data_IF_255537435843
#
_entry.id   IF_255537435843
#
_cell.length_a   1.000
_cell.length_b   1.000
_cell.length_c   1.000
_cell.angle_alpha   90.00
_cell.angle_beta   90.00
_cell.angle_gamma   90.00
#
_symmetry.space_group_name_H-M   'P 1'
#
loop_
_entity.id
_entity.type
_entity.pdbx_description
1 polymer ?
#
# COMPACT_ATOMS: atom_id res chain seq x y z
N UNK A 1 43.84 -19.65 22.73
CA UNK A 1 43.73 -17.61 22.34
C UNK A 1 42.59 -17.81 21.68
N UNK A 2 41.65 -17.99 22.54
CA UNK A 2 40.12 -17.39 21.36
C UNK A 2 39.93 -16.10 21.30
N UNK A 3 39.84 -15.32 20.13
CA UNK A 3 39.73 -13.88 20.11
C UNK A 3 38.36 -14.59 19.67
N UNK A 4 37.24 -13.55 20.39
CA UNK A 4 35.93 -12.89 20.24
C UNK A 4 35.63 -12.86 18.71
N UNK A 5 34.78 -13.73 18.26
CA UNK A 5 33.77 -12.82 17.19
C UNK A 5 32.59 -12.73 17.60
N UNK A 6 32.28 -11.88 18.32
CA UNK A 6 30.88 -11.31 18.45
C UNK A 6 30.39 -10.36 17.62
N UNK A 7 29.86 -10.83 16.44
CA UNK A 7 29.13 -10.16 15.54
C UNK A 7 27.95 -9.39 16.39
N UNK A 8 27.89 -8.11 16.66
CA UNK A 8 26.89 -7.07 17.11
C UNK A 8 26.49 -7.03 15.82
N UNK A 9 25.27 -7.67 15.94
CA UNK A 9 24.34 -7.14 14.92
C UNK A 9 23.44 -5.81 15.01
N UNK A 10 24.28 -4.79 15.20
CA UNK A 10 23.68 -3.39 14.56
C UNK A 10 22.04 -3.75 14.48
N UNK A 11 21.09 -3.58 15.14
CA UNK A 11 19.79 -3.12 14.96
C UNK A 11 19.81 -2.20 14.21
N UNK A 12 19.42 -2.60 13.04
CA UNK A 12 19.30 -1.46 11.60
C UNK A 12 18.13 -0.51 12.65
N UNK A 13 17.97 1.30 12.75
CA UNK A 13 17.33 1.62 13.37
C UNK A 13 16.01 1.44 12.10
N UNK A 14 15.37 0.75 12.54
CA UNK A 14 13.96 1.11 11.40
C UNK A 14 13.59 2.58 10.70
N UNK A 15 13.52 2.80 9.32
CA UNK A 15 13.03 4.09 9.17
C UNK A 15 11.49 4.48 9.09
N UNK A 16 11.51 6.02 9.23
CA UNK A 16 10.56 6.25 9.98
C UNK A 16 9.28 5.78 8.48
N UNK A 17 8.10 5.58 8.63
CA UNK A 17 7.23 5.28 7.39
C UNK A 17 5.64 6.69 7.55
N UNK A 18 5.81 6.60 6.95
CA UNK A 18 4.24 7.91 6.77
C UNK A 18 3.27 6.81 5.50
N UNK A 19 2.50 7.01 6.24
CA UNK A 19 1.00 6.06 5.16
C UNK A 19 0.11 6.92 4.91
N UNK A 20 -0.53 6.88 3.92
CA UNK A 20 -1.41 8.23 3.68
C UNK A 20 -2.47 7.24 2.74
N UNK A 21 -3.30 7.50 3.52
CA UNK A 21 -4.55 6.61 3.24
C UNK A 21 -4.57 4.98 3.99
N UNK A 22 -5.72 5.23 5.30
CA UNK A 22 -5.75 4.50 6.41
C UNK A 22 -7.20 3.45 5.98
N UNK A 23 -7.17 2.66 4.62
CA UNK A 23 -8.16 1.80 4.21
C UNK A 23 -7.96 0.22 4.35
N UNK A 24 -8.14 -0.71 4.03
CA UNK A 24 -7.93 -1.92 4.84
C UNK A 24 -6.52 -1.94 4.23
N UNK A 25 -5.65 -2.28 3.35
CA UNK A 25 -4.47 -2.10 2.97
C UNK A 25 -3.52 -1.39 3.90
N UNK A 26 -3.74 0.30 3.46
CA UNK A 26 -2.94 1.32 4.18
C UNK A 26 -2.81 0.73 6.33
N UNK A 27 -4.00 0.73 6.43
CA UNK A 27 -4.36 0.66 7.95
C UNK A 27 -3.68 -0.75 8.38
N UNK A 28 -3.65 -1.50 7.71
CA UNK A 28 -3.34 -3.05 7.79
C UNK A 28 -1.74 -3.31 8.49
N UNK A 29 -1.45 -2.25 7.01
CA UNK A 29 0.34 -1.92 6.67
C UNK A 29 0.70 -1.20 8.22
N UNK A 30 -0.31 0.00 8.69
CA UNK A 30 0.11 0.63 9.76
C UNK A 30 0.12 -0.06 10.85
N UNK A 31 -0.90 -0.94 11.10
CA UNK A 31 -0.88 -1.64 12.49
C UNK A 31 0.28 -2.68 12.33
N UNK A 32 1.01 -3.44 11.09
CA UNK A 32 1.82 -4.46 11.14
C UNK A 32 3.34 -3.50 11.87
N UNK A 33 3.20 -2.81 10.97
CA UNK A 33 4.50 -2.11 10.79
C UNK A 33 4.63 -1.74 12.27
N UNK A 34 3.99 -0.99 13.08
CA UNK A 34 3.55 -0.48 14.44
C UNK A 34 4.16 -1.25 15.64
N UNK A 35 3.39 -3.11 15.17
CA UNK A 35 3.69 -4.15 16.18
C UNK A 35 4.93 -4.66 15.21
N UNK A 36 5.40 -4.42 14.39
CA UNK A 36 7.28 -4.66 14.04
C UNK A 36 7.93 -3.76 14.88
N UNK A 37 7.54 -2.69 15.21
CA UNK A 37 8.36 -1.64 15.81
C UNK A 37 9.51 -0.54 15.08
N UNK A 38 8.38 -0.25 13.57
CA UNK A 38 8.57 1.07 13.20
C UNK A 38 8.01 2.04 13.68
N UNK A 39 8.74 2.97 13.49
CA UNK A 39 8.29 4.60 13.89
C UNK A 39 7.57 4.81 12.56
N UNK A 40 6.14 4.37 12.35
CA UNK A 40 5.21 4.14 11.41
C UNK A 40 3.96 5.48 12.16
N UNK A 41 3.51 6.03 11.00
CA UNK A 41 2.06 7.32 11.30
C UNK A 41 1.57 7.50 10.02
N UNK A 42 0.57 7.67 10.53
CA UNK A 42 -0.58 7.67 8.87
C UNK A 42 -1.61 9.13 9.69
N UNK A 43 -1.86 9.12 7.87
CA UNK A 43 -2.86 10.20 7.55
C UNK A 43 -4.45 9.35 6.90
N UNK A 44 -5.45 10.39 7.18
CA UNK A 44 -6.60 9.37 6.16
C UNK A 44 -7.46 10.75 6.35
N UNK A 45 -8.31 11.19 5.45
CA UNK A 45 -9.40 12.22 4.69
C UNK A 45 -10.41 12.35 6.02
N UNK A 46 -10.92 10.63 6.44
CA UNK A 46 -12.25 10.31 6.88
C UNK A 46 -11.60 10.62 8.53
N UNK A 47 -12.48 11.91 9.26
CA UNK A 47 -12.20 12.21 10.48
C UNK A 47 -12.46 10.87 11.68
N UNK A 48 -13.66 10.10 11.26
CA UNK A 48 -14.24 8.89 11.74
C UNK A 48 -12.94 7.69 11.69
N UNK A 49 -12.56 7.54 10.19
CA UNK A 49 -10.96 6.84 10.34
C UNK A 49 -10.42 7.12 11.45
N UNK A 50 -9.78 8.22 11.66
CA UNK A 50 -8.79 8.75 12.33
C UNK A 50 -9.14 8.63 13.51
N UNK A 51 -10.24 8.98 14.20
CA UNK A 51 -10.77 9.07 15.58
C UNK A 51 -10.75 7.19 15.84
N UNK A 52 -11.12 6.43 14.96
CA UNK A 52 -10.94 4.70 15.39
C UNK A 52 -9.59 4.60 15.64
N UNK A 53 -8.79 4.66 14.35
CA UNK A 53 -7.01 4.28 14.69
C UNK A 53 -6.25 5.00 16.21
N UNK A 54 -6.42 6.42 16.11
CA UNK A 54 -6.25 6.77 17.40
C UNK A 54 -6.44 6.10 18.48
N UNK A 55 -8.21 5.70 18.61
CA UNK A 55 -8.54 4.71 19.49
C UNK A 55 -7.89 3.86 20.09
N UNK A 56 -7.29 2.99 19.19
CA UNK A 56 -6.28 2.34 18.65
C UNK A 56 -5.37 1.70 18.76
N UNK A 57 -4.77 2.96 19.89
CA UNK A 57 -3.36 3.55 19.79
C UNK A 57 -2.39 3.65 18.33
N UNK A 58 -2.71 4.00 17.24
CA UNK A 58 -2.29 4.30 16.08
C UNK A 58 -1.63 5.74 16.17
N UNK A 59 -0.58 5.91 15.63
CA UNK A 59 0.09 7.76 15.39
C UNK A 59 -1.02 8.12 14.00
N UNK A 60 -2.07 8.93 14.21
CA UNK A 60 -2.43 9.27 12.78
C UNK A 60 -3.17 10.51 12.67
N UNK A 61 -3.26 11.21 11.79
CA UNK A 61 -4.09 12.59 11.77
C UNK A 61 -4.91 12.70 10.30
N UNK A 62 -5.71 14.12 10.87
CA UNK A 62 -6.16 14.18 9.42
C UNK A 62 -6.29 15.29 9.02
N UNK A 63 -5.00 15.94 9.17
CA UNK A 63 -4.35 16.67 8.68
C UNK A 63 -2.53 16.42 7.42
N UNK A 64 -3.52 16.30 5.69
CA UNK A 64 -2.57 15.72 5.03
C UNK A 64 -0.96 17.17 5.05
N UNK A 65 -1.22 17.94 5.22
CA UNK A 65 -0.06 18.63 5.10
C UNK A 65 1.20 18.93 6.29
N UNK A 66 0.20 18.68 7.32
CA UNK A 66 1.41 18.49 8.77
C UNK A 66 1.72 17.31 8.72
N UNK A 67 1.16 16.02 8.15
CA UNK A 67 1.25 14.81 8.22
C UNK A 67 2.96 14.63 7.09
N UNK A 68 2.37 15.61 6.03
CA UNK A 68 3.74 15.34 5.04
C UNK A 68 4.85 16.05 5.38
N UNK A 69 4.39 17.39 6.06
CA UNK A 69 5.75 17.72 6.40
C UNK A 69 6.49 17.24 7.57
N UNK A 70 5.76 16.74 8.37
CA UNK A 70 6.53 15.83 9.27
C UNK A 70 7.16 14.52 8.82
N UNK A 71 6.83 13.81 7.68
CA UNK A 71 7.36 12.86 6.54
C UNK A 71 8.62 13.55 6.34
N UNK A 72 8.91 14.96 5.68
CA UNK A 72 9.90 15.64 5.63
C UNK A 72 10.97 15.57 6.64
N UNK A 73 10.89 16.00 7.37
CA UNK A 73 11.88 16.27 8.73
C UNK A 73 12.25 15.35 8.71
N UNK A 74 11.46 14.04 8.70
CA UNK A 74 11.76 12.82 9.22
C UNK A 74 12.71 12.07 8.38
N UNK A 75 12.59 12.43 6.56
CA UNK A 75 12.91 11.59 6.23
C UNK A 75 12.23 10.14 5.78
N UNK A 76 11.10 10.33 6.14
CA UNK A 76 9.88 9.26 6.17
C UNK A 76 9.88 8.53 4.49
N UNK A 77 9.98 7.13 4.55
CA UNK A 77 8.94 6.38 3.42
C UNK A 77 7.59 7.30 3.22
N UNK A 78 7.00 7.70 2.00
CA UNK A 78 5.82 7.81 2.30
C UNK A 78 4.98 6.80 1.52
N UNK A 79 4.04 5.55 2.07
CA UNK A 79 3.33 5.10 1.26
C UNK A 79 2.01 5.54 0.72
N UNK A 80 1.65 5.52 -0.54
CA UNK A 80 0.57 5.88 -0.89
C UNK A 80 -0.35 4.41 -1.11
N UNK A 81 -1.52 4.71 0.00
CA UNK A 81 -2.85 3.18 -0.50
C UNK A 81 -3.96 4.22 -0.43
N UNK A 82 -4.05 4.96 -0.93
CA UNK A 82 -5.43 5.90 -1.45
C UNK A 82 -5.60 4.96 -2.87
N UNK A 83 -7.22 5.51 -3.13
CA UNK A 83 -8.05 4.76 -4.36
C UNK A 83 -7.17 5.32 -5.74
N UNK A 84 -6.73 5.02 -6.71
CA UNK A 84 -6.41 5.82 -7.89
C UNK A 84 -6.93 7.10 -8.54
N UNK A 85 -7.96 7.24 -8.47
CA UNK A 85 -9.16 8.79 -8.50
C UNK A 85 -8.56 9.82 -7.72
N UNK A 86 -7.80 9.15 -6.49
CA UNK A 86 -7.74 10.38 -5.49
C UNK A 86 -5.82 10.43 -5.64
N UNK A 87 -5.15 9.85 -6.35
CA UNK A 87 -3.86 9.70 -6.19
C UNK A 87 -2.90 11.17 -6.70
N UNK A 88 -3.65 11.09 -8.16
CA UNK A 88 -3.07 13.14 -8.29
C UNK A 88 -3.31 14.05 -7.34
N UNK A 89 -4.13 14.20 -6.39
CA UNK A 89 -4.47 15.33 -5.77
C UNK A 89 -2.72 14.87 -4.70
N UNK A 90 -3.06 13.29 -3.88
CA UNK A 90 -2.29 13.43 -3.10
C UNK A 90 -0.47 13.58 -3.46
N UNK A 91 -0.30 13.14 -4.77
CA UNK A 91 0.97 13.18 -5.20
C UNK A 91 1.53 14.74 -5.61
N UNK A 92 0.53 15.55 -5.50
CA UNK A 92 0.56 17.01 -5.73
C UNK A 92 0.79 17.84 -4.83
N UNK A 93 0.14 16.90 -3.32
CA UNK A 93 0.39 17.64 -2.20
C UNK A 93 1.59 17.35 -1.58
N UNK A 94 2.20 15.93 -2.12
CA UNK A 94 3.72 15.24 -1.42
C UNK A 94 5.02 16.31 -2.48
N UNK A 95 4.14 16.52 -4.06
CA UNK A 95 5.20 17.40 -4.73
C UNK A 95 5.46 18.73 -3.85
N UNK A 96 4.30 19.65 -3.46
CA UNK A 96 4.67 20.75 -2.90
C UNK A 96 5.18 20.60 -1.11
N UNK A 97 5.14 19.56 -0.37
CA UNK A 97 4.89 19.55 1.00
C UNK A 97 6.32 18.41 1.41
N UNK A 98 6.81 17.54 0.37
CA UNK A 98 7.82 16.31 0.81
C UNK A 98 8.24 15.83 -0.19
N UNK A 99 8.88 16.86 -1.44
CA UNK A 99 9.35 16.15 -2.36
C UNK A 99 10.61 15.26 -2.88
N UNK A 100 11.46 15.39 -1.49
CA UNK A 100 12.44 14.80 -1.42
C UNK A 100 12.30 13.36 -0.81
N UNK A 101 11.40 13.18 0.25
CA UNK A 101 10.79 11.82 0.29
C UNK A 101 10.64 10.92 -0.49
N UNK A 102 11.08 9.18 0.26
CA UNK A 102 11.07 8.37 -0.50
C UNK A 102 10.02 7.79 -0.63
N UNK A 103 9.34 7.44 -1.50
CA UNK A 103 8.24 7.28 -2.13
C UNK A 103 7.43 6.33 -2.76
N UNK A 104 6.94 5.23 -2.08
CA UNK A 104 6.04 4.10 -3.19
C UNK A 104 4.52 4.30 -2.84
N UNK A 105 3.60 3.29 -3.34
CA UNK A 105 2.32 3.09 -3.55
C UNK A 105 2.06 1.30 -3.40
N UNK A 106 0.65 1.63 -3.00
CA UNK A 106 0.11 -0.13 -2.60
C UNK A 106 -1.28 -0.33 -3.88
N UNK A 107 -1.30 0.66 -5.12
CA UNK A 107 -2.56 0.78 -5.62
C UNK A 107 -2.23 -0.93 -6.47
N UNK A 108 -2.97 -1.29 -7.11
CA UNK A 108 -2.90 -2.56 -8.13
C UNK A 108 -2.88 -2.28 -9.47
N UNK A 109 -2.41 -1.24 -10.09
CA UNK A 109 -2.27 -0.79 -11.29
C UNK A 109 -0.74 0.03 -11.39
N UNK A 110 0.56 -0.07 -12.42
CA UNK A 110 1.44 0.12 -11.95
C UNK A 110 1.96 1.33 -13.07
N UNK A 111 1.68 1.20 -14.35
CA UNK A 111 1.96 2.22 -15.72
C UNK A 111 1.03 3.57 -14.92
N UNK A 112 0.08 3.63 -14.62
CA UNK A 112 -0.54 4.89 -14.63
C UNK A 112 0.20 5.76 -13.41
N UNK A 113 0.10 5.04 -12.02
CA UNK A 113 0.75 5.53 -11.19
C UNK A 113 2.03 6.05 -11.73
N UNK A 114 2.95 5.38 -12.00
CA UNK A 114 3.76 6.11 -12.18
C UNK A 114 4.29 7.25 -13.32
N UNK A 115 3.13 7.20 -14.26
CA UNK A 115 2.91 8.34 -15.38
C UNK A 115 2.89 9.52 -14.65
N UNK A 116 1.54 9.49 -13.25
CA UNK A 116 1.04 10.84 -12.38
C UNK A 116 2.08 10.80 -12.05
N UNK A 117 3.31 10.07 -11.09
CA UNK A 117 4.55 11.01 -10.42
C UNK A 117 5.41 11.24 -11.07
N UNK A 118 5.78 10.40 -12.01
CA UNK A 118 6.59 11.86 -13.71
C UNK A 118 5.86 13.01 -13.34
N UNK A 119 4.61 12.99 -13.88
CA UNK A 119 4.48 14.36 -14.31
C UNK A 119 4.28 15.21 -13.46
N UNK A 120 4.33 15.18 -11.77
CA UNK A 120 4.39 15.46 -10.89
C UNK A 120 6.41 15.97 -10.47
N UNK A 121 7.06 15.22 -11.22
CA UNK A 121 8.53 15.67 -11.03
C UNK A 121 9.12 14.42 -9.78
N UNK A 122 8.44 13.57 -9.17
CA UNK A 122 8.98 12.87 -8.10
C UNK A 122 9.51 11.23 -8.72
N UNK A 123 9.46 11.19 -9.78
CA UNK A 123 9.81 9.30 -10.35
C UNK A 123 11.55 9.69 -9.89
N UNK A 124 12.40 10.39 -9.37
CA UNK A 124 13.65 10.39 -8.56
C UNK A 124 13.46 9.60 -7.06
N UNK A 125 12.25 9.49 -6.35
CA UNK A 125 12.65 9.27 -4.81
C UNK A 125 11.54 7.98 -5.28
N UNK A 126 10.93 7.52 -6.56
CA UNK A 126 9.94 6.91 -6.48
C UNK A 126 10.55 5.18 -6.63
N UNK A 127 9.37 4.14 -6.17
CA UNK A 127 9.42 3.03 -6.44
C UNK A 127 8.14 2.35 -5.88
N UNK A 128 7.55 1.99 -7.21
CA UNK A 128 5.92 1.35 -7.19
C UNK A 128 6.15 0.22 -6.62
N UNK A 129 4.98 -0.48 -5.97
CA UNK A 129 4.80 -1.61 -5.57
C UNK A 129 3.05 -2.37 -5.37
N UNK A 130 3.15 -3.72 -5.10
CA UNK A 130 1.46 -3.96 -5.13
C UNK A 130 1.60 -5.34 -4.09
N UNK A 131 1.07 -4.98 -3.14
CA UNK A 131 0.73 -6.62 -2.37
C UNK A 131 -0.80 -6.90 -2.65
N UNK A 132 -0.27 -7.97 -3.12
CA UNK A 132 -1.05 -8.82 -4.01
C UNK A 132 -1.88 -9.58 -2.54
N UNK A 133 -3.05 -8.70 -2.03
CA UNK A 133 -3.33 -9.28 -0.74
C UNK A 133 -4.79 -7.88 -0.66
N UNK A 134 -6.03 -8.94 0.06
CA UNK A 134 -6.74 -8.34 -0.28
C UNK A 134 -8.31 -8.88 0.91
N UNK A 135 -9.38 -7.99 0.56
CA UNK A 135 -10.52 -8.58 1.36
C UNK A 135 -11.68 -8.02 0.33
N UNK A 136 -13.04 -8.61 0.43
CA UNK A 136 -14.21 -7.39 -0.01
C UNK A 136 -14.32 -6.38 1.11
N UNK A 137 -14.14 -6.55 2.23
CA UNK A 137 -14.07 -5.57 3.14
C UNK A 137 -13.31 -4.29 3.31
N UNK A 138 -13.86 -3.33 3.94
CA UNK A 138 -13.24 -2.17 3.73
C UNK A 138 -13.15 -1.38 4.57
N UNK A 139 -12.18 0.15 4.93
CA UNK A 139 -11.95 0.83 5.97
C UNK A 139 -11.60 0.05 7.37
N UNK A 140 -11.11 0.98 8.28
CA UNK A 140 -10.37 0.51 9.59
C UNK A 140 -10.66 -0.38 9.87
N UNK A 141 -12.35 -0.52 10.27
CA UNK A 141 -12.66 -1.68 11.38
C UNK A 141 -12.30 -3.42 10.47
N UNK A 142 -12.05 -3.32 9.27
CA UNK A 142 -11.54 -4.36 8.41
C UNK A 142 -9.99 -4.89 8.20
N UNK A 143 -9.54 -3.87 8.83
CA UNK A 143 -7.87 -3.58 8.94
C UNK A 143 -7.33 -5.01 9.60
N UNK A 144 -6.72 -5.69 9.19
CA UNK A 144 -5.98 -7.29 9.64
C UNK A 144 -4.09 -6.92 9.63
N UNK A 145 -3.47 -6.82 10.75
CA UNK A 145 -1.64 -6.61 10.96
C UNK A 145 -1.51 -8.15 10.01
N UNK A 146 -2.47 -8.77 9.67
CA UNK A 146 -1.50 -10.09 9.32
C UNK A 146 -2.17 -10.42 7.53
N UNK A 147 -2.79 -9.62 7.22
CA UNK A 147 -3.36 -9.42 6.02
C UNK A 147 -1.90 -9.82 4.98
N UNK A 148 -0.91 -9.40 5.23
CA UNK A 148 0.35 -9.73 3.86
C UNK A 148 1.14 -10.69 4.45
N UNK A 149 0.90 -11.77 5.46
CA UNK A 149 1.75 -12.39 5.96
C UNK A 149 1.70 -13.93 4.47
N UNK A 150 2.65 -14.34 3.95
CA UNK A 150 2.79 -15.25 3.12
C UNK A 150 2.60 -14.09 1.65
N UNK A 151 1.90 -13.61 1.48
CA UNK A 151 1.03 -12.71 0.34
C UNK A 151 2.66 -12.20 -0.65
N UNK A 152 2.28 -12.11 -1.60
CA UNK A 152 3.42 -11.99 -2.78
C UNK A 152 3.13 -9.92 -2.77
N UNK A 153 4.32 -9.78 -2.61
CA UNK A 153 4.22 -8.17 -2.66
C UNK A 153 5.10 -8.13 -3.81
N UNK A 154 5.30 -7.19 -4.68
CA UNK A 154 5.63 -6.79 -5.93
C UNK A 154 6.29 -5.33 -5.71
N UNK A 155 7.72 -5.42 -6.21
CA UNK A 155 8.09 -4.00 -6.12
C UNK A 155 8.88 -4.29 -7.76
N UNK A 156 8.24 -2.83 -8.40
CA UNK A 156 8.86 -2.44 -9.50
C UNK A 156 10.66 -2.38 -9.20
N UNK A 157 10.99 -2.80 -10.32
CA UNK A 157 12.31 -2.52 -10.89
C UNK A 157 13.17 -1.25 -11.87
N UNK A 158 13.53 -0.73 -11.84
CA UNK A 158 14.19 0.40 -12.26
C UNK A 158 14.41 2.01 -11.50
N UNK A 159 13.54 1.94 -10.76
CA UNK A 159 13.92 3.16 -9.45
C UNK A 159 14.85 2.95 -8.63
N UNK A 160 15.44 4.26 -7.73
CA UNK A 160 16.50 4.28 -6.66
C UNK A 160 16.77 3.10 -6.02
N UNK A 161 17.87 2.55 -5.70
CA UNK A 161 18.49 1.64 -5.45
C UNK A 161 17.93 1.36 -3.38
N UNK A 162 18.17 2.52 -2.90
CA UNK A 162 18.21 2.98 -1.30
C UNK A 162 16.44 3.24 -0.92
N UNK A 163 15.57 3.66 -2.25
CA UNK A 163 13.78 3.38 -2.14
C UNK A 163 13.72 2.15 -2.38
N UNK A 164 14.12 1.47 -3.25
CA UNK A 164 13.89 -0.16 -3.19
C UNK A 164 13.93 -0.93 -2.10
N UNK A 165 15.56 -0.32 -1.49
CA UNK A 165 15.47 -1.36 -0.29
C UNK A 165 14.53 -1.02 1.02
N UNK A 166 14.58 0.31 1.04
CA UNK A 166 13.04 0.58 2.06
C UNK A 166 11.87 -0.28 1.89
N UNK A 167 11.14 -0.24 0.68
CA UNK A 167 10.02 -0.93 0.22
C UNK A 167 10.09 -2.65 0.16
N UNK A 168 11.23 -2.95 -0.16
CA UNK A 168 11.36 -4.20 0.27
C UNK A 168 11.55 -5.09 1.83
N UNK A 169 12.07 -3.89 3.07
CA UNK A 169 11.89 -4.05 3.94
C UNK A 169 10.74 -4.08 4.46
N UNK A 170 10.25 -2.74 4.33
CA UNK A 170 8.63 -3.09 4.80
C UNK A 170 7.99 -3.59 4.57
N UNK A 171 7.88 -4.71 3.03
CA UNK A 171 7.08 -5.89 2.46
C UNK A 171 7.73 -7.02 3.55
N UNK A 172 9.17 -7.15 3.88
CA UNK A 172 9.49 -8.65 4.29
C UNK A 172 9.20 -8.15 5.91
N UNK A 173 8.74 -6.99 6.66
CA UNK A 173 8.55 -6.82 7.68
C UNK A 173 6.43 -7.16 8.08
N UNK A 174 6.38 -6.58 7.07
CA UNK A 174 4.83 -7.06 6.58
C UNK A 174 4.53 -8.79 6.62
N UNK A 175 5.51 -9.60 6.24
CA UNK A 175 5.81 -10.85 6.52
C UNK A 175 5.37 -11.47 4.96
N UNK A 176 5.73 -10.42 3.85
CA UNK A 176 4.93 -10.96 2.35
C UNK A 176 6.57 -11.58 1.93
N UNK A 177 6.44 -12.42 0.72
CA UNK A 177 7.40 -12.98 -0.28
C UNK A 177 7.23 -11.56 -1.19
N UNK A 178 8.59 -11.18 -1.54
CA UNK A 178 8.74 -9.85 -2.49
C UNK A 178 9.21 -10.48 -3.83
N UNK A 179 8.54 -10.53 -5.29
CA UNK A 179 8.96 -10.44 -6.17
C UNK A 179 9.01 -9.10 -7.41
N UNK A 180 10.29 -9.66 -8.11
CA UNK A 180 10.17 -7.85 -8.84
C UNK A 180 10.12 -7.83 -10.13
N UNK A 181 9.72 -6.76 -11.02
CA UNK A 181 9.51 -7.06 -12.18
C UNK A 181 9.26 -5.65 -12.19
N UNK A 182 8.78 -5.39 -13.82
CA UNK A 182 8.53 -3.82 -14.53
C UNK A 182 6.98 -3.39 -14.15
N UNK A 183 6.81 -1.88 -14.27
CA UNK A 183 5.20 -1.85 -14.61
C UNK A 183 4.78 -2.28 -15.45
N UNK A 184 5.19 -2.42 -16.80
CA UNK A 184 3.64 -3.06 -17.98
C UNK A 184 3.84 -4.31 -17.52
N UNK A 185 4.78 -5.20 -17.72
CA UNK A 185 5.07 -6.44 -17.15
C UNK A 185 4.30 -7.32 -16.07
N UNK A 186 3.85 -5.78 -15.53
CA UNK A 186 3.42 -6.27 -13.86
C UNK A 186 1.79 -6.00 -14.18
N UNK A 187 1.57 -5.13 -15.08
CA UNK A 187 -0.08 -4.39 -15.43
C UNK A 187 -0.68 -5.46 -16.09
N UNK A 188 0.24 -6.30 -17.55
CA UNK A 188 -0.16 -7.14 -18.23
C UNK A 188 -0.67 -8.86 -17.55
N UNK A 189 0.14 -8.96 -16.37
CA UNK A 189 0.06 -10.14 -15.51
C UNK A 189 -1.17 -10.33 -14.64
N UNK A 190 -1.18 -8.94 -14.13
CA UNK A 190 -2.49 -8.25 -13.32
C UNK A 190 -3.58 -8.50 -13.60
N UNK A 191 -3.27 -7.61 -15.18
CA UNK A 191 -5.29 -7.80 -16.13
C UNK A 191 -5.35 -9.56 -16.02
N UNK A 192 -4.80 -10.49 -16.24
CA UNK A 192 -5.07 -11.63 -16.72
C UNK A 192 -5.22 -12.55 -15.38
N UNK A 193 -4.73 -12.54 -14.04
CA UNK A 193 -5.07 -13.47 -12.72
C UNK A 193 -5.59 -12.55 -12.33
N UNK A 194 -6.08 -11.61 -12.05
CA UNK A 194 -6.88 -10.74 -11.42
C UNK A 194 -8.32 -9.90 -11.99
N UNK A 195 -7.44 -8.80 -12.81
CA UNK A 195 -8.87 -8.25 -13.49
C UNK A 195 -10.06 -8.97 -14.21
N UNK A 196 -9.34 -9.81 -15.12
CA UNK A 196 -10.02 -10.37 -15.99
C UNK A 196 -10.94 -11.54 -15.42
N UNK A 197 -11.06 -12.35 -14.38
CA UNK A 197 -11.29 -13.24 -13.68
C UNK A 197 -12.31 -12.14 -13.11
N UNK A 198 -12.11 -11.59 -11.95
CA UNK A 198 -13.43 -10.38 -11.20
C UNK A 198 -14.69 -9.94 -12.29
N UNK A 199 -14.13 -9.31 -13.36
CA UNK A 199 -15.00 -9.19 -14.69
C UNK A 199 -15.61 -10.47 -15.05
N UNK A 200 -15.29 -11.29 -15.07
CA UNK A 200 -16.05 -12.45 -15.46
C UNK A 200 -17.52 -12.51 -14.80
N UNK A 201 -16.51 -12.88 -13.16
CA UNK A 201 -17.77 -12.83 -12.23
C UNK A 201 -18.64 -12.23 -11.95
N UNK A 202 -18.48 -11.22 -11.95
CA UNK A 202 -19.32 -10.06 -11.71
C UNK A 202 -20.66 -9.98 -13.06
N UNK A 203 -20.00 -10.37 -14.83
CA UNK A 203 -21.06 -10.68 -15.68
C UNK A 203 -21.60 -12.11 -15.54
N UNK A 204 -21.27 -12.59 -14.73
CA UNK A 204 -22.04 -13.99 -14.37
C UNK A 204 -22.78 -13.92 -13.47
N UNK A 205 -22.82 -12.52 -12.40
CA UNK A 205 -23.67 -12.92 -10.92
C UNK A 205 -24.87 -11.64 -11.85
N UNK A 206 -24.44 -10.65 -12.43
CA UNK A 206 -25.44 -9.84 -12.90
C UNK A 206 -26.53 -10.79 -14.06
N UNK A 207 -25.83 -11.65 -14.63
CA UNK A 207 -26.76 -12.37 -15.81
C UNK A 207 -27.40 -13.19 -14.99
N UNK A 208 -27.02 -14.26 -13.70
CA UNK A 208 -27.83 -14.94 -13.05
C UNK A 208 -28.63 -13.95 -12.06
N UNK A 209 -28.88 -12.93 -12.26
CA UNK A 209 -29.74 -11.99 -11.17
C UNK A 209 -31.04 -11.60 -12.36
N UNK A 210 -30.34 -11.37 -13.52
CA UNK A 210 -31.34 -10.87 -14.81
C UNK A 210 -31.93 -11.87 -15.28
N UNK A 211 -31.47 -12.82 -15.02
CA UNK A 211 -32.88 -14.18 -15.59
C UNK A 211 -33.76 -14.27 -14.37
N UNK A 212 -33.02 -14.04 -13.08
CA UNK A 212 -34.15 -14.52 -11.87
C UNK A 212 -35.06 -13.60 -11.75
N UNK A 213 -35.43 -12.36 -12.52
CA UNK A 213 -35.96 -11.61 -12.18
C UNK A 213 -36.72 -11.95 -13.47
N UNK A 214 -36.51 -12.48 -14.38
CA UNK A 214 -37.70 -12.62 -15.61
C UNK A 214 -38.40 -14.31 -15.83
N UNK A 215 -38.24 -15.17 -14.74
CA UNK A 215 -39.07 -16.06 -14.40
C UNK A 215 -38.43 -17.21 -13.77
N UNK A 216 -38.10 -17.01 -12.67
CA UNK A 216 -37.56 -18.29 -11.53
C UNK A 216 -36.38 -18.25 -10.61
N UNK A 217 -36.49 -18.69 -9.57
CA UNK A 217 -36.11 -18.63 -8.31
C UNK A 217 -34.46 -19.71 -8.23
N UNK A 218 -34.76 -20.43 -9.20
CA UNK A 218 -33.83 -21.61 -9.78
C UNK A 218 -32.25 -21.14 -10.15
N UNK A 219 -31.80 -20.47 -10.51
CA UNK A 219 -30.68 -19.86 -10.56
C UNK A 219 -29.60 -20.05 -9.71
N UNK A 220 -30.32 -19.55 -8.67
CA UNK A 220 -29.43 -19.02 -7.71
C UNK A 220 -29.52 -19.97 -6.66
N UNK A 221 -30.28 -21.13 -6.52
CA UNK A 221 -30.32 -22.35 -5.90
C UNK A 221 -29.61 -23.40 -6.24
N UNK A 222 -28.70 -23.22 -7.10
CA UNK A 222 -27.82 -24.40 -7.60
C UNK A 222 -26.17 -24.19 -7.50
#
# INVERSE_FOLDING_TARGET
MNSNCQSLAEKSVSQPVCIVGLGLIGGSLLRRLTAAGYPAFGWNRSASTVQQAAADGMDVSGDLSATLQRAARENALIVMAVPLFALRDIVSQIAAHAPQCPLTDVVSVKVEVLRIVQEAGLAATYVGSHPMAGTENSGWGATDPALFENATWVVMTGGADDVTARVRDIAVAAGSVVVETDPVSHDGAVACISHVPHLVAEALSVAAVTESVGGGDTALRL
#
